data_IF_188936656524
#
_entry.id   IF_188936656524
#
_cell.length_a   1.000
_cell.length_b   1.000
_cell.length_c   1.000
_cell.angle_alpha   90.00
_cell.angle_beta   90.00
_cell.angle_gamma   90.00
#
_symmetry.space_group_name_H-M   'P 1'
#
loop_
_entity.id
_entity.type
_entity.pdbx_description
1 polymer ?
#
# COMPACT_ATOMS: atom_id res chain seq x y z
N UNK A 1 22.05 4.01 -25.56
CA UNK A 1 21.61 4.68 -24.55
C UNK A 1 22.13 3.81 -23.13
N UNK A 2 23.62 3.94 -22.27
CA UNK A 2 23.69 2.75 -21.43
C UNK A 2 22.94 2.60 -20.78
N UNK A 3 21.89 1.78 -20.42
CA UNK A 3 20.70 1.30 -19.32
C UNK A 3 21.57 1.58 -17.96
N UNK A 4 21.67 2.25 -16.95
CA UNK A 4 22.31 2.19 -15.56
C UNK A 4 21.68 1.54 -14.86
N UNK A 5 22.27 0.45 -13.51
CA UNK A 5 21.64 -0.54 -12.93
C UNK A 5 21.42 0.18 -11.66
N UNK A 6 21.30 1.47 -11.63
CA UNK A 6 21.06 2.16 -10.47
C UNK A 6 19.41 2.60 -10.83
N UNK A 7 19.25 2.68 -12.50
CA UNK A 7 17.65 2.94 -12.84
C UNK A 7 16.80 1.87 -12.31
N UNK A 8 17.31 0.54 -12.51
CA UNK A 8 16.81 -0.71 -12.68
C UNK A 8 16.65 -1.27 -11.08
N UNK A 9 18.17 -1.21 -9.96
CA UNK A 9 17.68 -1.72 -8.97
C UNK A 9 16.59 -1.62 -8.24
N UNK A 10 16.12 -0.40 -8.25
CA UNK A 10 14.83 -0.11 -7.95
C UNK A 10 13.53 -1.22 -8.19
N UNK A 11 12.81 -1.64 -7.42
CA UNK A 11 11.87 -2.80 -7.81
C UNK A 11 12.41 -4.06 -8.99
N UNK A 12 13.68 -4.06 -8.69
CA UNK A 12 14.10 -5.36 -9.15
C UNK A 12 14.15 -6.37 -8.50
N UNK A 13 13.44 -6.47 -7.14
CA UNK A 13 13.26 -7.43 -6.24
C UNK A 13 14.99 -8.48 -6.11
N UNK A 14 16.35 -7.79 -6.07
CA UNK A 14 17.23 -8.52 -6.06
C UNK A 14 17.72 -9.42 -7.27
N UNK A 15 17.07 -9.43 -8.34
CA UNK A 15 17.19 -10.49 -9.35
C UNK A 15 18.17 -9.88 -10.41
N UNK A 16 18.98 -8.88 -10.10
CA UNK A 16 20.65 -7.88 -10.84
C UNK A 16 21.49 -8.07 -9.99
N UNK A 17 21.43 -8.14 -8.68
CA UNK A 17 22.25 -8.65 -7.48
C UNK A 17 22.04 -7.80 -5.90
N UNK A 18 22.90 -7.71 -5.31
CA UNK A 18 22.32 -7.42 -3.63
C UNK A 18 22.74 -5.97 -4.06
N UNK A 19 21.98 -5.09 -3.01
CA UNK A 19 22.66 -4.13 -2.52
C UNK A 19 23.17 -3.90 -1.07
N UNK A 20 24.54 -4.00 -1.35
CA UNK A 20 25.11 -4.01 -0.13
C UNK A 20 25.19 -2.22 0.57
N UNK A 21 25.41 -0.94 -0.09
CA UNK A 21 25.25 0.14 0.66
C UNK A 21 23.99 0.90 -0.12
N UNK A 22 23.68 1.71 0.19
CA UNK A 22 22.58 2.70 -0.34
C UNK A 22 23.02 4.09 0.69
N UNK A 23 23.11 5.40 -0.11
CA UNK A 23 23.15 6.74 0.16
C UNK A 23 21.85 7.70 0.38
N UNK A 24 21.42 7.53 1.11
CA UNK A 24 19.66 8.11 1.19
C UNK A 24 19.41 9.18 1.86
N UNK A 25 18.81 10.24 0.97
CA UNK A 25 18.72 11.38 0.98
C UNK A 25 17.53 11.64 1.91
N UNK A 26 17.59 12.28 3.20
CA UNK A 26 16.69 12.33 4.41
C UNK A 26 15.95 13.75 4.54
N UNK A 27 15.22 13.80 4.40
CA UNK A 27 13.87 14.85 4.86
C UNK A 27 13.92 15.18 6.66
N UNK A 28 14.13 16.30 6.59
CA UNK A 28 13.79 16.84 8.37
C UNK A 28 12.15 16.94 8.96
N UNK A 29 12.27 16.99 9.71
CA UNK A 29 10.81 16.46 10.37
C UNK A 29 11.03 17.21 11.67
N UNK A 30 9.65 17.87 11.91
CA UNK A 30 9.63 18.00 13.27
C UNK A 30 9.32 16.90 14.01
N UNK A 31 9.12 17.32 15.36
CA UNK A 31 8.91 16.61 15.82
C UNK A 31 7.38 15.77 16.54
N UNK A 32 6.29 16.65 15.71
CA UNK A 32 5.47 16.18 15.66
C UNK A 32 4.39 16.08 14.42
N UNK A 33 3.36 16.21 14.26
CA UNK A 33 2.87 15.81 13.07
C UNK A 33 1.47 16.11 13.34
N UNK A 34 0.63 17.03 12.89
CA UNK A 34 -0.55 17.72 12.56
C UNK A 34 -1.78 17.00 11.19
N UNK A 35 -2.62 16.42 11.94
CA UNK A 35 -3.34 15.58 10.58
C UNK A 35 -4.45 16.20 10.44
N UNK A 36 -5.14 16.98 9.40
CA UNK A 36 -6.17 17.32 9.30
C UNK A 36 -7.29 16.41 8.49
N UNK A 37 -8.32 16.13 9.04
CA UNK A 37 -9.01 15.26 8.58
C UNK A 37 -10.83 15.85 7.78
N UNK A 38 -11.05 15.17 6.58
CA UNK A 38 -11.71 15.82 5.87
C UNK A 38 -12.77 15.02 5.37
N UNK A 39 -14.30 14.84 6.10
CA UNK A 39 -15.11 13.66 5.56
C UNK A 39 -15.69 14.29 3.87
N UNK A 40 -15.72 13.36 2.70
CA UNK A 40 -16.41 13.56 1.64
C UNK A 40 -17.14 12.47 1.51
N UNK A 41 -18.26 12.82 0.96
CA UNK A 41 -19.94 12.23 0.97
C UNK A 41 -19.94 11.84 -1.47
N UNK A 42 -18.79 12.28 -1.74
CA UNK A 42 -18.55 12.11 -3.39
C UNK A 42 -17.50 11.87 -3.73
N UNK A 43 -17.42 10.93 -4.48
CA UNK A 43 -15.43 10.25 -5.01
C UNK A 43 -15.29 11.68 -5.95
N UNK A 44 -16.15 12.37 -6.82
CA UNK A 44 -15.75 13.23 -7.67
C UNK A 44 -14.93 14.79 -6.90
N UNK A 45 -15.78 14.94 -5.87
CA UNK A 45 -15.31 15.97 -5.16
C UNK A 45 -13.89 15.56 -4.33
N UNK A 46 -14.01 14.30 -3.39
CA UNK A 46 -12.89 13.78 -3.11
C UNK A 46 -11.48 13.78 -3.61
N UNK A 47 -11.79 13.17 -5.24
CA UNK A 47 -10.48 13.28 -6.22
C UNK A 47 -10.25 14.55 -6.33
N UNK A 48 -11.24 15.85 -6.25
CA UNK A 48 -10.48 17.45 -6.76
C UNK A 48 -9.79 17.62 -6.24
N UNK A 49 -10.66 17.14 -4.03
CA UNK A 49 -9.65 17.94 -3.10
C UNK A 49 -8.44 17.40 -2.97
N UNK A 50 -8.39 16.55 -3.18
CA UNK A 50 -6.69 15.36 -3.30
C UNK A 50 -6.02 15.93 -4.13
N UNK A 51 -6.32 16.24 -5.44
CA UNK A 51 -5.51 16.84 -6.35
C UNK A 51 -4.87 18.47 -6.07
N UNK A 52 -6.15 18.97 -5.85
CA UNK A 52 -5.47 20.67 -5.44
C UNK A 52 -4.62 20.18 -3.97
N UNK A 53 -5.08 19.52 -3.18
CA UNK A 53 -3.61 19.35 -2.14
C UNK A 53 -2.56 19.36 -2.52
N UNK A 54 -2.29 18.24 -3.73
CA UNK A 54 -0.84 18.15 -4.08
C UNK A 54 -0.31 18.96 -4.92
N UNK A 55 -0.99 20.21 -4.69
CA UNK A 55 -0.19 21.32 -5.18
C UNK A 55 -0.15 22.38 -4.17
N UNK A 56 -0.66 22.43 -3.02
CA UNK A 56 -0.60 22.78 -1.74
C UNK A 56 0.71 23.13 -1.03
N UNK A 57 2.13 23.73 -1.03
CA UNK A 57 2.72 23.61 -0.49
C UNK A 57 3.38 23.58 1.22
N UNK A 58 2.11 24.09 1.67
CA UNK A 58 1.55 24.02 3.32
C UNK A 58 0.84 22.72 3.68
N UNK A 59 1.17 21.85 2.80
CA UNK A 59 0.73 20.30 2.82
C UNK A 59 2.37 19.03 2.80
N UNK A 60 2.35 18.43 3.97
CA UNK A 60 3.97 17.84 4.11
C UNK A 60 3.49 16.66 3.59
N UNK A 61 2.40 15.68 3.92
CA UNK A 61 1.80 14.28 3.36
C UNK A 61 0.52 14.65 3.05
N UNK A 62 0.25 13.47 1.85
CA UNK A 62 -1.54 13.69 1.99
C UNK A 62 -1.40 12.10 2.18
N UNK A 63 -2.81 11.12 2.42
CA UNK A 63 -2.93 10.23 2.34
C UNK A 63 -4.82 10.43 2.41
N UNK A 64 -5.50 9.11 2.48
CA UNK A 64 -6.52 9.10 2.70
C UNK A 64 -7.27 7.21 2.73
N UNK A 65 -8.69 7.50 3.66
CA UNK A 65 -9.22 6.09 4.23
C UNK A 65 -10.40 5.95 3.10
N UNK A 66 -11.05 5.36 2.45
CA UNK A 66 -12.60 5.03 1.49
C UNK A 66 -12.91 3.71 2.31
N UNK A 67 -14.23 3.95 3.18
CA UNK A 67 -14.93 2.84 3.62
C UNK A 67 -15.57 2.45 2.83
N UNK A 68 -16.51 3.76 2.06
CA UNK A 68 -17.71 3.40 0.83
C UNK A 68 -17.55 4.70 0.24
N UNK A 69 -18.39 4.62 -0.49
CA UNK A 69 -19.23 5.37 -1.82
C UNK A 69 -19.50 7.12 -1.08
N UNK A 70 -19.88 6.71 0.15
CA UNK A 70 -19.83 8.11 1.09
C UNK A 70 -18.89 8.45 2.58
N UNK A 71 -18.16 7.61 2.41
CA UNK A 71 -17.24 7.72 3.56
C UNK A 71 -15.49 7.67 3.27
N UNK A 72 -15.32 8.88 2.04
CA UNK A 72 -13.96 9.12 2.06
C UNK A 72 -13.21 9.86 2.89
N UNK A 73 -12.04 9.80 3.42
CA UNK A 73 -11.40 10.50 4.43
C UNK A 73 -10.38 11.36 4.09
N UNK A 74 -10.13 12.48 3.45
CA UNK A 74 -9.37 12.96 3.09
C UNK A 74 -8.11 13.57 4.31
N UNK A 75 -6.77 13.12 4.52
CA UNK A 75 -6.12 13.38 5.78
C UNK A 75 -5.01 14.36 4.89
N UNK A 76 -5.28 15.45 5.56
CA UNK A 76 -3.59 16.36 5.10
C UNK A 76 -2.79 16.62 6.15
N UNK A 77 -1.82 16.11 6.13
CA UNK A 77 -0.61 16.21 7.59
C UNK A 77 0.57 17.43 7.21
N UNK A 78 0.95 17.85 8.60
CA UNK A 78 1.86 19.28 8.23
C UNK A 78 3.01 18.55 9.98
N UNK A 79 4.25 18.66 9.56
CA UNK A 79 5.00 18.52 10.36
C UNK A 79 4.87 19.69 11.20
N UNK A 80 5.12 19.79 12.82
CA UNK A 80 4.37 20.94 14.02
C UNK A 80 5.37 20.82 14.74
N UNK A 81 6.14 22.13 15.73
CA UNK A 81 6.64 22.00 16.82
C UNK A 81 6.09 21.53 17.83
N UNK A 82 5.26 21.55 18.27
CA UNK A 82 3.62 21.43 19.36
C UNK A 82 2.89 21.30 19.06
N UNK A 83 1.97 20.41 19.74
CA UNK A 83 0.49 20.41 19.56
C UNK A 83 0.06 20.60 20.73
N UNK A 84 -1.82 20.67 20.63
CA UNK A 84 -2.06 20.52 21.87
C UNK A 84 -2.51 19.56 22.87
N UNK A 85 -2.07 18.53 22.66
CA UNK A 85 -2.16 16.81 23.34
C UNK A 85 -1.82 16.07 21.78
N UNK A 86 -1.68 14.87 22.20
CA UNK A 86 -1.50 13.53 21.42
C UNK A 86 -2.27 12.64 21.85
N UNK A 87 -2.57 12.44 20.22
CA UNK A 87 -3.98 11.06 19.75
C UNK A 87 -2.68 9.51 20.51
N UNK A 88 -3.51 8.52 21.22
CA UNK A 88 -2.49 7.64 21.73
C UNK A 88 -3.73 6.42 20.51
N UNK A 89 -2.81 6.14 19.65
CA UNK A 89 -2.88 5.13 18.46
C UNK A 89 -2.79 3.65 18.93
N UNK A 90 -1.95 3.67 19.97
CA UNK A 90 -1.92 3.04 20.48
C UNK A 90 -2.27 1.79 21.83
N UNK A 91 -2.60 2.26 22.82
CA UNK A 91 -3.43 2.10 23.69
C UNK A 91 -4.93 2.61 23.72
N UNK A 92 -5.03 3.69 22.85
CA UNK A 92 -6.59 4.03 22.23
C UNK A 92 -7.18 3.57 21.11
N UNK A 93 -7.28 3.96 20.21
CA UNK A 93 -8.31 3.85 19.04
C UNK A 93 -7.21 3.69 17.56
N UNK A 94 -7.21 2.79 17.14
CA UNK A 94 -6.45 2.38 16.30
C UNK A 94 -6.30 3.29 15.00
N UNK A 95 -5.35 3.98 14.58
CA UNK A 95 -5.29 4.97 13.46
C UNK A 95 -6.24 5.10 12.53
N UNK A 96 -6.23 3.34 11.58
CA UNK A 96 -7.19 3.65 10.58
C UNK A 96 -8.89 4.07 10.88
N UNK A 97 -9.23 3.53 12.43
CA UNK A 97 -10.56 4.13 12.68
C UNK A 97 -10.44 6.11 13.81
N UNK A 98 -9.03 6.39 13.48
CA UNK A 98 -9.33 7.81 14.31
C UNK A 98 -10.15 9.33 13.38
N UNK A 99 -9.80 8.87 11.92
CA UNK A 99 -10.64 9.69 11.01
C UNK A 99 -11.94 9.79 10.62
N UNK A 100 -12.80 8.49 11.14
CA UNK A 100 -13.76 8.34 11.69
C UNK A 100 -14.85 9.41 12.95
N UNK A 101 -13.73 9.30 13.60
CA UNK A 101 -14.07 9.99 14.98
C UNK A 101 -13.49 11.57 15.20
N UNK A 102 -12.49 11.72 14.30
CA UNK A 102 -11.95 13.33 14.44
C UNK A 102 -11.44 13.42 13.21
N UNK A 103 -11.84 14.94 13.28
CA UNK A 103 -11.22 16.24 12.38
C UNK A 103 -9.92 16.38 12.03
N UNK A 104 -9.52 16.55 13.50
CA UNK A 104 -8.26 17.03 14.02
C UNK A 104 -7.56 15.37 14.74
N UNK A 105 -6.22 15.56 14.07
CA UNK A 105 -5.43 14.28 14.65
C UNK A 105 -3.82 14.69 15.28
N UNK A 106 -3.36 14.56 15.94
CA UNK A 106 -2.00 15.09 16.79
C UNK A 106 -1.23 13.61 17.14
N UNK A 107 0.12 13.64 16.12
CA UNK A 107 1.00 12.34 16.59
C UNK A 107 1.88 12.76 17.03
N UNK A 108 3.15 11.88 17.44
CA UNK A 108 4.17 12.12 17.62
C UNK A 108 4.93 11.75 16.04
N UNK A 109 5.79 12.61 15.46
CA UNK A 109 6.29 12.20 13.95
C UNK A 109 6.86 10.91 14.30
N UNK A 110 7.33 9.75 14.83
CA UNK A 110 7.55 8.70 15.22
C UNK A 110 6.43 7.89 15.19
N UNK A 111 4.97 8.07 15.93
CA UNK A 111 4.31 7.41 15.97
C UNK A 111 3.21 7.70 14.61
N UNK A 112 3.21 8.89 13.78
CA UNK A 112 2.94 9.08 12.53
C UNK A 112 4.01 8.02 11.47
N UNK A 113 5.15 8.29 11.58
CA UNK A 113 5.71 6.44 10.69
C UNK A 113 5.70 5.98 10.64
N UNK A 114 5.47 5.39 11.55
CA UNK A 114 5.10 3.89 12.22
C UNK A 114 3.94 3.41 12.56
N UNK A 115 2.87 4.50 12.35
CA UNK A 115 1.13 4.20 12.41
C UNK A 115 0.60 3.33 11.98
N UNK A 116 1.12 2.42 10.84
CA UNK A 116 0.35 1.06 10.09
C UNK A 116 1.39 -0.25 10.79
N UNK A 117 2.70 0.21 11.71
CA UNK A 117 3.35 -0.89 11.73
C UNK A 117 2.63 -2.12 12.87
N UNK A 118 2.10 -1.17 14.17
CA UNK A 118 1.82 -2.16 15.12
C UNK A 118 0.08 -2.74 14.77
N UNK A 119 -0.51 -2.29 13.42
CA UNK A 119 -1.25 -3.22 13.29
C UNK A 119 -1.38 -3.44 11.80
N UNK A 120 -0.68 -3.80 11.12
CA UNK A 120 -0.21 -4.18 9.45
C UNK A 120 -1.27 -3.46 8.88
N UNK A 121 -1.09 -2.30 8.69
CA UNK A 121 -2.55 -1.70 8.39
C UNK A 121 -3.60 -1.86 9.09
N UNK A 122 -4.43 -2.96 9.05
CA UNK A 122 -5.78 -3.31 9.44
C UNK A 122 -6.00 -5.07 9.43
N UNK A 123 -4.89 -6.01 9.30
CA UNK A 123 -4.73 -7.15 9.01
C UNK A 123 -4.94 -7.58 10.30
N UNK A 124 -5.39 -6.75 11.25
CA UNK A 124 -5.21 -7.39 12.75
C UNK A 124 -6.35 -8.29 13.12
N UNK A 125 -6.04 -9.76 14.20
CA UNK A 125 -6.43 -10.12 14.52
C UNK A 125 -7.44 -9.18 15.91
N UNK A 126 -8.86 -9.19 15.33
CA UNK A 126 -9.71 -8.24 16.11
C UNK A 126 -10.10 -9.41 17.11
N UNK A 127 -10.35 -8.81 18.46
CA UNK A 127 -11.31 -9.74 19.75
C UNK A 127 -10.88 -9.69 20.85
N UNK A 128 -11.60 -9.62 21.88
CA UNK A 128 -11.82 -9.03 23.39
C UNK A 128 -10.28 -9.15 23.85
N UNK A 129 -9.61 -10.48 23.67
CA UNK A 129 -8.25 -11.18 24.23
C UNK A 129 -7.23 -10.68 23.62
N UNK A 130 -7.11 -10.09 22.38
CA UNK A 130 -6.27 -9.40 21.44
C UNK A 130 -6.39 -7.75 21.61
N UNK A 131 -7.35 -7.12 21.85
CA UNK A 131 -7.44 -5.84 22.29
C UNK A 131 -7.07 -5.64 23.68
N UNK A 132 -7.35 -6.78 24.95
CA UNK A 132 -6.90 -7.00 26.10
C UNK A 132 -5.08 -6.40 26.33
N UNK A 133 -4.53 -7.78 25.82
CA UNK A 133 -3.49 -8.03 25.22
C UNK A 133 -2.74 -6.68 24.62
N UNK A 134 -3.02 -5.82 23.93
CA UNK A 134 -2.89 -5.02 22.85
C UNK A 134 -2.65 -3.44 24.03
N UNK A 135 -3.75 -3.34 25.66
CA UNK A 135 -3.71 -2.81 26.37
C UNK A 135 -2.23 -2.96 27.20
N UNK A 136 -2.33 -3.97 27.34
CA UNK A 136 -0.99 -4.07 28.42
C UNK A 136 0.20 -4.49 27.67
N UNK A 137 0.50 -5.12 26.54
CA UNK A 137 1.85 -5.73 26.41
C UNK A 137 3.05 -4.32 26.08
N UNK A 138 3.89 -4.67 26.19
CA UNK A 138 5.12 -3.15 26.09
C UNK A 138 5.15 -3.27 24.59
N UNK A 139 5.72 -1.94 24.48
CA UNK A 139 5.72 -0.99 23.09
C UNK A 139 6.56 -1.54 22.36
N UNK A 140 7.60 -2.02 22.81
CA UNK A 140 8.55 -2.78 22.33
C UNK A 140 8.64 -4.29 21.71
N UNK A 141 7.48 -5.48 22.19
CA UNK A 141 6.88 -6.60 21.64
C UNK A 141 5.32 -6.09 20.27
N UNK A 142 5.14 -5.00 19.96
CA UNK A 142 3.97 -4.62 19.12
C UNK A 142 4.76 -4.14 17.78
N UNK A 143 5.51 -5.31 17.12
CA UNK A 143 5.79 -5.36 16.25
C UNK A 143 5.34 -6.43 15.03
N UNK A 144 5.54 -6.60 14.13
CA UNK A 144 4.91 -7.55 12.87
C UNK A 144 5.38 -8.81 13.18
N UNK A 145 7.00 -8.94 14.23
CA UNK A 145 7.51 -10.48 14.41
C UNK A 145 6.04 -10.67 15.44
N UNK A 146 6.23 -9.90 16.30
CA UNK A 146 5.79 -10.86 17.45
C UNK A 146 4.23 -11.29 17.08
N UNK A 147 3.53 -10.57 16.42
CA UNK A 147 1.81 -10.38 15.76
C UNK A 147 1.88 -11.80 14.92
N UNK A 148 3.38 -11.87 13.79
CA UNK A 148 3.15 -13.02 13.05
C UNK A 148 3.56 -14.22 13.92
N UNK A 149 4.24 -14.38 15.45
CA UNK A 149 4.23 -15.52 15.86
C UNK A 149 2.65 -15.91 16.61
N UNK A 150 2.03 -14.78 16.78
CA UNK A 150 0.44 -14.97 17.75
C UNK A 150 -0.67 -15.64 16.57
N UNK A 151 -0.78 -14.85 15.27
CA UNK A 151 -1.40 -15.70 14.35
C UNK A 151 -1.08 -16.97 13.91
N UNK A 152 0.05 -17.73 13.87
CA UNK A 152 0.87 -18.71 13.63
C UNK A 152 0.29 -19.65 14.71
N UNK A 153 0.41 -19.47 16.85
CA UNK A 153 0.01 -20.03 17.71
C UNK A 153 -1.49 -20.34 17.35
N UNK A 154 -2.56 -18.75 17.18
CA UNK A 154 -3.80 -18.83 17.28
C UNK A 154 -4.17 -19.63 15.85
N UNK A 155 -3.88 -19.81 14.82
CA UNK A 155 -4.21 -20.99 13.79
C UNK A 155 -3.73 -22.15 13.86
N UNK A 156 -2.39 -22.16 14.65
CA UNK A 156 -2.43 -23.97 15.36
C UNK A 156 -3.67 -24.53 16.15
N UNK A 157 -4.33 -23.06 17.02
CA UNK A 157 -5.20 -23.88 18.41
C UNK A 157 -6.74 -23.93 17.47
N UNK A 158 -6.99 -22.99 17.01
CA UNK A 158 -8.39 -22.89 16.41
C UNK A 158 -8.97 -23.34 15.26
N UNK A 159 -7.60 -23.59 14.18
CA UNK A 159 -7.84 -24.34 12.90
C UNK A 159 -9.21 -23.83 12.26
N UNK A 160 -9.35 -22.30 12.44
CA UNK A 160 -10.26 -21.64 11.55
C UNK A 160 -9.98 -21.72 9.70
N UNK A 161 -11.07 -22.91 9.36
CA UNK A 161 -10.91 -22.27 7.72
C UNK A 161 -11.87 -22.21 7.19
N UNK A 162 -11.96 -21.08 7.00
CA UNK A 162 -12.57 -20.45 5.67
C UNK A 162 -11.82 -20.76 4.27
N UNK A 163 -12.38 -21.68 3.50
CA UNK A 163 -11.82 -22.04 2.63
C UNK A 163 -11.92 -20.58 1.10
N UNK A 164 -12.76 -20.13 1.28
CA UNK A 164 -13.62 -18.91 0.77
C UNK A 164 -12.92 -17.47 0.92
N UNK A 165 -12.03 -17.37 2.28
CA UNK A 165 -11.31 -16.46 2.73
C UNK A 165 -9.99 -15.94 2.07
N UNK A 166 -9.67 -15.01 1.14
CA UNK A 166 -8.70 -15.01 0.70
C UNK A 166 -8.13 -13.97 0.58
N UNK A 167 -6.64 -13.49 0.77
CA UNK A 167 -5.89 -12.26 1.03
C UNK A 167 -5.89 -11.45 0.04
N UNK A 168 -6.20 -10.17 0.42
CA UNK A 168 -6.09 -9.12 -0.60
C UNK A 168 -5.59 -7.98 -0.29
N UNK A 169 -4.03 -8.50 -0.46
CA UNK A 169 -3.40 -7.45 -0.03
C UNK A 169 -1.87 -6.77 -1.43
N UNK A 170 -2.71 -5.68 -1.90
CA UNK A 170 -2.48 -5.30 -3.41
C UNK A 170 -2.56 -3.21 -3.03
N UNK A 171 -1.44 -3.18 -3.99
CA UNK A 171 -1.73 -1.83 -4.77
C UNK A 171 -1.51 -1.56 -5.93
N UNK A 172 -2.66 -0.93 -6.25
CA UNK A 172 -2.95 -0.33 -8.05
C UNK A 172 -2.45 0.95 -8.38
N UNK A 173 -1.76 1.31 -9.04
CA UNK A 173 -1.53 2.59 -9.78
C UNK A 173 -2.22 3.09 -11.11
N UNK A 174 -2.79 4.30 -11.31
CA UNK A 174 -3.10 4.55 -12.71
C UNK A 174 -3.21 6.00 -12.49
N UNK A 175 -2.79 6.56 -13.53
CA UNK A 175 -2.87 8.05 -14.34
C UNK A 175 -4.00 8.69 -13.49
N UNK A 176 -3.81 9.82 -13.18
CA UNK A 176 -5.10 10.75 -12.19
C UNK A 176 -5.77 10.87 -12.20
N UNK A 177 -6.55 10.62 -13.62
CA UNK A 177 -7.55 10.82 -14.74
C UNK A 177 -8.37 9.68 -14.91
N UNK A 178 -7.80 8.70 -14.21
CA UNK A 178 -8.52 6.87 -14.20
C UNK A 178 -9.03 7.35 -12.55
N UNK A 179 -8.32 8.02 -12.18
CA UNK A 179 -8.40 7.66 -10.44
C UNK A 179 -10.08 7.31 -10.10
N UNK A 180 -11.39 8.14 -10.63
CA UNK A 180 -13.14 7.78 -10.19
C UNK A 180 -13.41 6.47 -10.64
N UNK A 181 -12.61 6.28 -11.96
CA UNK A 181 -13.14 5.20 -12.32
C UNK A 181 -12.57 3.82 -11.55
N UNK A 182 -11.05 3.58 -10.96
CA UNK A 182 -10.47 2.49 -10.56
C UNK A 182 -11.65 2.47 -9.27
N UNK A 183 -11.79 3.67 -8.51
CA UNK A 183 -12.11 3.84 -6.93
C UNK A 183 -13.87 3.47 -7.08
N UNK A 184 -14.19 3.53 -7.86
CA UNK A 184 -15.72 3.03 -8.49
C UNK A 184 -15.86 1.52 -8.62
N UNK A 185 -15.23 1.44 -9.71
CA UNK A 185 -14.74 -0.05 -9.83
C UNK A 185 -14.69 -1.26 -8.46
N UNK A 186 -13.51 -0.79 -7.79
CA UNK A 186 -13.57 -1.43 -6.61
C UNK A 186 -14.51 -1.40 -5.94
N UNK A 187 -15.25 0.35 -5.29
CA UNK A 187 -16.47 0.01 -4.00
C UNK A 187 -17.45 -0.79 -4.82
N UNK A 188 -17.92 -1.18 -6.46
CA UNK A 188 -18.97 -2.25 -6.98
C UNK A 188 -18.46 -3.31 -6.46
N UNK A 189 -17.40 -3.73 -6.90
CA UNK A 189 -17.52 -5.13 -7.12
C UNK A 189 -16.94 -5.88 -5.58
N UNK A 190 -16.15 -4.88 -4.69
CA UNK A 190 -15.73 -5.57 -3.44
C UNK A 190 -15.72 -4.92 -2.08
N UNK A 191 -16.16 -6.03 -1.45
CA UNK A 191 -16.77 -5.48 -0.02
C UNK A 191 -15.62 -6.08 0.64
N UNK A 192 -14.91 -4.91 1.70
CA UNK A 192 -13.55 -4.62 2.29
C UNK A 192 -14.34 -5.02 4.06
N UNK A 193 -15.61 -4.99 3.98
CA UNK A 193 -16.09 -5.15 5.49
C UNK A 193 -16.11 -3.68 6.01
N UNK A 194 -14.93 -3.95 7.31
CA UNK A 194 -14.97 -2.82 8.01
C UNK A 194 -13.56 -1.90 7.39
N UNK A 195 -13.18 -2.59 6.76
CA UNK A 195 -11.60 -2.35 6.53
C UNK A 195 -11.93 -1.43 5.53
N UNK A 196 -10.92 -0.41 5.19
CA UNK A 196 -11.17 0.68 4.21
C UNK A 196 -9.83 0.20 3.12
N UNK A 197 -9.97 1.09 1.86
CA UNK A 197 -8.96 1.40 1.32
C UNK A 197 -8.03 2.70 1.58
N UNK A 198 -6.66 2.19 1.44
CA UNK A 198 -6.05 3.28 1.12
C UNK A 198 -5.62 4.11 -0.34
N UNK A 199 -5.56 5.26 -0.03
CA UNK A 199 -5.48 6.13 -0.94
C UNK A 199 -4.44 7.12 -0.55
N UNK A 200 -3.12 7.34 -2.20
CA UNK A 200 -2.29 8.45 -2.22
C UNK A 200 -1.94 8.39 -3.26
N UNK A 201 -2.04 10.11 -3.30
CA UNK A 201 -1.29 10.68 -4.95
C UNK A 201 0.48 10.41 -4.71
N UNK A 202 0.90 10.01 -5.97
CA UNK A 202 2.46 9.38 -6.31
C UNK A 202 2.65 10.07 -7.46
N UNK A 203 3.93 10.99 -7.17
CA UNK A 203 4.66 11.84 -7.57
C UNK A 203 6.02 11.37 -8.57
N UNK A 204 5.90 10.61 -9.32
CA UNK A 204 7.22 10.25 -9.98
C UNK A 204 8.57 11.10 -10.20
N UNK A 205 9.27 11.22 -9.45
CA UNK A 205 10.66 12.50 -9.36
C UNK A 205 11.94 11.51 -10.23
N UNK A 206 11.77 10.30 -10.55
CA UNK A 206 12.70 9.61 -11.41
C UNK A 206 12.46 8.68 -12.29
N UNK A 207 12.75 8.25 -13.45
CA UNK A 207 12.16 7.08 -14.54
C UNK A 207 12.75 6.26 -13.76
N UNK A 208 12.33 4.98 -13.72
CA UNK A 208 13.28 3.49 -13.16
C UNK A 208 12.75 2.85 -14.73
N UNK A 209 13.88 1.91 -14.95
CA UNK A 209 13.67 1.18 -16.02
C UNK A 209 12.87 -0.43 -15.78
N UNK A 210 12.50 -1.06 -14.41
CA UNK A 210 11.76 -2.14 -14.13
C UNK A 210 10.30 -1.28 -13.84
N UNK A 211 10.04 -0.24 -13.22
CA UNK A 211 8.85 0.70 -12.57
C UNK A 211 8.91 1.33 -13.74
N UNK A 212 7.89 1.31 -15.02
CA UNK A 212 7.98 2.61 -15.89
C UNK A 212 6.36 3.13 -15.91
N UNK A 213 6.98 4.34 -14.74
CA UNK A 213 5.78 4.68 -14.77
C UNK A 213 6.45 6.41 -15.13
N UNK A 214 5.94 7.40 -15.83
CA UNK A 214 6.61 8.11 -16.79
C UNK A 214 6.33 9.44 -15.35
N UNK A 215 7.45 9.81 -15.45
CA UNK A 215 8.15 11.35 -14.70
C UNK A 215 7.28 12.65 -14.68
N UNK A 216 6.26 12.44 -15.87
CA UNK A 216 5.71 13.48 -15.46
C UNK A 216 3.93 13.74 -15.24
N UNK A 217 3.34 12.23 -14.91
CA UNK A 217 2.38 12.06 -14.41
C UNK A 217 1.96 12.03 -12.95
N UNK A 218 0.84 12.56 -12.49
CA UNK A 218 0.96 12.18 -10.80
C UNK A 218 -0.37 11.25 -11.21
N UNK A 219 -0.20 10.10 -10.40
CA UNK A 219 -0.32 8.38 -10.29
C UNK A 219 -1.51 8.62 -9.43
N UNK A 220 -2.46 8.31 -9.34
CA UNK A 220 -3.28 7.73 -7.79
C UNK A 220 -3.50 6.57 -8.07
N UNK A 221 -2.88 5.77 -6.30
CA UNK A 221 -2.94 4.24 -6.09
C UNK A 221 -4.12 3.94 -4.96
N UNK A 222 -4.24 3.23 -5.12
CA UNK A 222 -5.44 2.56 -4.46
C UNK A 222 -4.72 1.11 -4.16
N UNK A 223 -4.86 0.98 -2.49
CA UNK A 223 -3.87 -0.12 -1.76
C UNK A 223 -5.31 -0.56 -1.08
N UNK A 224 -4.79 -1.54 -1.07
CA UNK A 224 -5.73 -2.71 0.57
C UNK A 224 -5.08 -3.69 0.84
N UNK A 225 -5.18 -4.05 2.54
CA UNK A 225 -4.84 -4.63 3.08
C UNK A 225 -5.44 -6.13 4.20
N UNK A 226 -6.29 -6.59 3.19
CA UNK A 226 -6.93 -7.08 4.55
C UNK A 226 -7.34 -8.39 3.91
N UNK A 227 -8.30 -9.56 4.71
CA UNK A 227 -8.67 -10.76 3.93
C UNK A 227 -10.17 -10.22 3.42
N UNK A 228 -10.47 -10.72 2.15
CA UNK A 228 -11.49 -10.50 1.68
C UNK A 228 -12.86 -12.32 2.33
N UNK A 229 -13.85 -11.96 1.58
CA UNK A 229 -14.54 -13.47 1.42
C UNK A 229 -15.22 -13.13 -0.17
N UNK A 230 -13.78 -14.24 -0.80
CA UNK A 230 -14.50 -14.59 -2.07
C UNK A 230 -15.86 -15.22 -2.45
N UNK A 231 -16.55 -15.09 -3.62
CA UNK A 231 -17.89 -15.86 -3.87
C UNK A 231 -17.70 -16.97 -3.96
N UNK A 232 -18.88 -17.90 -4.12
CA UNK A 232 -18.41 -19.41 -3.98
C UNK A 232 -18.43 -19.99 -5.44
N UNK A 233 -18.56 -19.40 -6.61
CA UNK A 233 -18.51 -20.09 -7.62
C UNK A 233 -17.42 -19.22 -8.06
N UNK A 234 -16.61 -18.58 -7.41
CA UNK A 234 -14.86 -17.68 -7.61
C UNK A 234 -13.64 -18.74 -7.55
N UNK A 235 -12.73 -18.62 -8.68
CA UNK A 235 -11.39 -19.08 -8.17
C UNK A 235 -10.89 -18.60 -7.37
N UNK A 236 -9.52 -19.21 -6.57
CA UNK A 236 -8.72 -18.26 -5.76
C UNK A 236 -8.09 -17.23 -6.19
N UNK A 237 -8.04 -16.26 -5.72
CA UNK A 237 -7.50 -14.59 -5.89
C UNK A 237 -8.58 -13.85 -7.20
N UNK A 238 -9.82 -14.50 -7.16
CA UNK A 238 -10.90 -14.12 -8.18
C UNK A 238 -10.77 -12.12 -7.91
N UNK A 239 -10.87 -11.06 -6.70
CA UNK A 239 -10.74 -10.03 -6.23
C UNK A 239 -9.11 -9.45 -6.90
N UNK A 240 -8.34 -10.19 -6.74
CA UNK A 240 -6.89 -9.57 -7.58
C UNK A 240 -7.43 -9.63 -8.72
N UNK A 241 -7.74 -11.07 -9.32
CA UNK A 241 -7.31 -10.70 -11.07
C UNK A 241 -8.29 -9.95 -11.54
N UNK A 242 -9.73 -9.61 -10.70
CA UNK A 242 -10.56 -8.31 -11.83
C UNK A 242 -10.05 -7.02 -11.51
N UNK A 243 -9.26 -6.68 -10.20
CA UNK A 243 -8.37 -5.26 -9.81
C UNK A 243 -7.21 -5.26 -10.78
N UNK A 244 -6.49 -6.55 -11.07
CA UNK A 244 -5.29 -6.30 -11.86
C UNK A 244 -5.75 -5.90 -13.42
N UNK A 245 -6.86 -6.45 -13.82
CA UNK A 245 -6.94 -6.72 -14.96
C UNK A 245 -8.13 -4.96 -15.16
N UNK A 246 -8.42 -4.50 -14.42
CA UNK A 246 -9.14 -3.30 -14.10
C UNK A 246 -8.10 -2.47 -14.48
N UNK A 247 -6.80 -2.53 -13.83
CA UNK A 247 -5.59 -1.54 -13.21
C UNK A 247 -4.92 -1.13 -14.59
N UNK A 248 -4.46 -2.76 -15.49
CA UNK A 248 -4.64 -2.33 -16.41
C UNK A 248 -4.91 -1.95 -17.90
N UNK A 249 -6.09 -2.70 -17.59
CA UNK A 249 -7.30 -1.37 -18.77
C UNK A 249 -7.16 0.09 -18.74
N UNK A 250 -6.86 1.02 -17.40
CA UNK A 250 -6.85 1.94 -17.27
C UNK A 250 -5.04 2.07 -17.32
N UNK A 251 -4.61 1.87 -18.21
CA UNK A 251 -3.03 2.25 -18.25
C UNK A 251 -2.25 2.66 -16.94
N UNK A 252 -2.61 1.71 -16.01
CA UNK A 252 -2.53 1.69 -14.46
C UNK A 252 -0.82 0.41 -14.46
N UNK A 253 -0.39 0.48 -13.68
CA UNK A 253 1.24 -0.49 -12.89
C UNK A 253 0.35 -1.18 -11.34
N UNK A 254 0.67 -2.35 -11.21
CA UNK A 254 0.01 -3.51 -10.21
C UNK A 254 2.10 -3.03 -9.37
N UNK A 255 1.86 -2.98 -8.22
CA UNK A 255 2.99 -3.43 -7.35
C UNK A 255 3.20 -4.86 -7.42
N UNK A 256 4.38 -5.12 -7.60
CA UNK A 256 5.04 -6.74 -7.45
C UNK A 256 5.23 -7.45 -6.44
N UNK A 257 4.97 -6.71 -5.43
CA UNK A 257 5.06 -7.64 -4.21
C UNK A 257 4.09 -8.52 -3.62
N UNK A 258 3.09 -8.71 -4.31
CA UNK A 258 2.70 -9.58 -3.94
C UNK A 258 1.70 -10.59 -5.14
N UNK A 259 0.49 -11.34 -5.04
CA UNK A 259 0.37 -12.25 -6.31
C UNK A 259 -0.04 -11.80 -7.23
N UNK A 260 0.28 -12.00 -8.37
CA UNK A 260 0.46 -11.54 -9.54
C UNK A 260 0.38 -12.88 -10.87
N UNK A 261 -0.98 -12.55 -11.77
CA UNK A 261 -1.51 -13.76 -12.46
C UNK A 261 -1.52 -13.24 -14.17
N UNK A 262 -0.48 -12.77 -14.80
CA UNK A 262 -0.51 -12.52 -15.76
C UNK A 262 1.04 -13.41 -16.52
N UNK A 263 0.32 -13.52 -17.67
CA UNK A 263 1.97 -14.38 -18.80
C UNK A 263 2.95 -13.39 -18.86
N UNK A 264 4.11 -14.47 -18.86
CA UNK A 264 5.16 -13.91 -19.66
C UNK A 264 4.80 -12.47 -20.43
N UNK A 265 4.08 -12.88 -21.32
CA UNK A 265 4.09 -12.26 -22.30
C UNK A 265 3.36 -10.34 -21.62
N UNK A 266 2.39 -10.62 -20.94
CA UNK A 266 1.87 -9.18 -20.70
C UNK A 266 2.82 -8.82 -19.63
N UNK A 267 3.58 -9.28 -18.69
CA UNK A 267 4.34 -9.12 -18.12
C UNK A 267 5.45 -8.40 -18.63
N UNK A 268 6.22 -8.96 -20.14
CA UNK A 268 7.48 -8.63 -20.46
C UNK A 268 7.09 -6.74 -21.09
N UNK A 269 5.98 -6.78 -21.03
CA UNK A 269 5.13 -5.48 -22.04
C UNK A 269 5.02 -4.20 -21.16
N UNK A 270 4.42 -4.87 -20.12
CA UNK A 270 3.91 -3.87 -18.73
C UNK A 270 5.60 -3.82 -17.89
N UNK A 271 6.63 -4.46 -17.55
CA UNK A 271 7.22 -3.93 -16.87
C UNK A 271 8.72 -4.36 -17.37
N UNK A 272 8.56 -3.89 -19.09
CA UNK A 272 9.85 -3.54 -19.46
C UNK A 272 10.52 -4.30 -19.82
N UNK A 273 10.80 -5.91 -20.24
CA UNK A 273 10.57 -7.27 -20.21
C UNK A 273 12.15 -6.92 -21.02
N UNK A 274 12.24 -6.23 -22.62
CA UNK A 274 13.11 -6.57 -23.20
C UNK A 274 14.51 -5.64 -22.69
N UNK A 275 14.46 -4.52 -22.12
CA UNK A 275 15.31 -3.23 -21.23
C UNK A 275 16.06 -4.30 -19.90
N UNK A 276 14.99 -4.97 -19.05
CA UNK A 276 15.24 -5.94 -17.60
C UNK A 276 16.09 -7.26 -18.11
N UNK A 277 15.90 -7.99 -19.47
CA UNK A 277 16.42 -8.70 -20.31
C UNK A 277 17.80 -8.50 -20.33
N UNK A 278 18.15 -7.41 -21.06
CA UNK A 278 19.65 -6.91 -21.43
C UNK A 278 20.70 -6.40 -20.32
N UNK A 279 19.83 -6.14 -19.13
CA UNK A 279 20.64 -5.77 -17.77
C UNK A 279 20.78 -6.96 -17.07
N UNK A 280 19.63 -8.43 -17.24
CA UNK A 280 19.82 -9.48 -16.63
C UNK A 280 20.95 -10.23 -17.53
N UNK A 281 21.30 -10.06 -18.41
CA UNK A 281 22.32 -11.13 -19.38
C UNK A 281 23.98 -9.90 -18.78
N UNK A 282 23.72 -8.98 -18.59
CA UNK A 282 25.02 -7.80 -18.97
C UNK A 282 25.34 -8.50 -16.97
N UNK A 283 24.58 -8.58 -15.63
CA UNK A 283 24.84 -8.81 -15.24
C UNK A 283 24.41 -9.72 -13.95
N UNK A 284 24.09 -10.94 -14.24
CA UNK A 284 23.82 -11.88 -14.10
C UNK A 284 23.73 -13.34 -15.83
N UNK A 285 24.91 -13.15 -16.44
CA UNK A 285 25.36 -13.50 -17.37
C UNK A 285 24.59 -15.02 -17.20
N UNK A 286 25.43 -16.05 -16.06
CA UNK A 286 24.85 -17.23 -15.52
C UNK A 286 23.51 -17.54 -15.50
N UNK A 287 22.82 -16.97 -15.16
CA UNK A 287 21.25 -17.12 -14.76
C UNK A 287 20.77 -17.56 -13.18
N UNK A 288 21.91 -17.60 -12.12
CA UNK A 288 22.17 -17.94 -11.06
C UNK A 288 20.97 -17.21 -10.33
N UNK A 289 20.39 -15.84 -10.27
CA UNK A 289 19.25 -15.57 -9.81
C UNK A 289 17.96 -15.70 -10.46
N UNK A 290 16.92 -15.71 -9.89
CA UNK A 290 15.93 -16.04 -10.36
C UNK A 290 15.39 -14.55 -11.74
N UNK A 291 14.78 -14.70 -12.63
CA UNK A 291 14.40 -13.78 -13.27
C UNK A 291 13.35 -12.69 -12.29
N UNK A 292 12.90 -11.41 -13.12
CA UNK A 292 11.39 -11.09 -12.60
C UNK A 292 10.56 -11.21 -12.36
N UNK A 293 9.66 -11.96 -13.35
CA UNK A 293 8.50 -12.66 -13.58
C UNK A 293 8.96 -14.08 -12.43
N UNK A 294 9.65 -15.00 -12.22
CA UNK A 294 9.58 -16.31 -12.11
C UNK A 294 9.66 -15.50 -10.44
N UNK A 295 10.10 -14.31 -9.87
CA UNK A 295 9.85 -14.21 -8.36
C UNK A 295 8.52 -13.27 -8.22
N UNK A 296 8.16 -12.71 -9.42
CA UNK A 296 6.65 -12.39 -8.95
C UNK A 296 5.43 -12.59 -9.62
N UNK A 297 5.39 -13.94 -10.08
CA UNK A 297 4.34 -14.60 -10.88
C UNK A 297 4.62 -16.07 -10.65
N UNK A 298 5.87 -16.71 -10.27
CA UNK A 298 6.30 -17.94 -10.06
C UNK A 298 6.27 -18.76 -8.81
N UNK A 299 6.71 -17.68 -7.88
CA UNK A 299 6.86 -17.54 -6.47
C UNK A 299 5.95 -17.70 -5.54
N UNK A 300 5.51 -19.24 -5.53
CA UNK A 300 4.45 -19.43 -4.51
C UNK A 300 5.04 -20.14 -3.37
#
# INVERSE_FOLDING_TARGET
MVLSIFQALGNSYGTLGYILRAKIKLHEVKPYVYIKNIKYENIKFFIKAMLDATKNNDVDAIESLIFSKRELYLMLSKFVDKVPYEDNIFRGIKFYKLPVQKNEIYLSTKDYIFRYDPDWFWNFPEGPFFEFLRKILPLSMRNSAFYTKYLKWKNKIFKEKNERRERLIQDWEVPWNNAEELIKFALENISLGKNPWLVVPIKIVSNSTIYPLKKVDLYFNLGCYCYVERPIDKEQYYYTKIMDEKCFELNGLKMLYSSTFISKKEFDNIYNGKEYDKLKKKYDPLGKLPTLFEKAVNFK
#
